data_IF_012924077662
#
_entry.id   IF_012924077662
#
_cell.length_a   1.000
_cell.length_b   1.000
_cell.length_c   1.000
_cell.angle_alpha   90.00
_cell.angle_beta   90.00
_cell.angle_gamma   90.00
#
_symmetry.space_group_name_H-M   'P 1'
#
loop_
_entity.id
_entity.type
_entity.pdbx_description
1 polymer ?
#
# COMPACT_ATOMS: atom_id res chain seq x y z
N UNK A 1 6.44 0.76 -4.87
CA UNK A 1 5.77 0.47 -3.07
C UNK A 1 6.42 0.74 -2.04
N UNK A 2 6.64 1.60 -1.51
CA UNK A 2 7.29 1.96 -0.25
C UNK A 2 6.79 3.24 0.73
N UNK A 3 6.67 2.59 1.59
CA UNK A 3 5.86 2.83 3.19
C UNK A 3 6.73 4.29 3.20
N UNK A 4 6.38 5.45 3.10
CA UNK A 4 6.62 7.06 3.80
C UNK A 4 5.94 7.14 4.65
N UNK A 5 6.56 7.50 5.98
CA UNK A 5 5.95 9.14 6.34
C UNK A 5 5.78 10.63 6.11
N UNK A 6 4.52 11.08 6.09
CA UNK A 6 4.77 12.48 5.41
C UNK A 6 5.11 13.14 6.29
N UNK A 7 5.35 14.55 5.90
CA UNK A 7 5.58 15.74 6.77
C UNK A 7 4.75 16.11 8.22
N UNK A 8 3.39 15.71 7.81
CA UNK A 8 2.66 15.69 8.51
C UNK A 8 1.85 14.87 9.77
N UNK A 9 3.10 13.65 9.33
CA UNK A 9 2.96 12.62 10.30
C UNK A 9 1.71 11.09 9.91
N UNK A 10 1.25 11.53 8.96
CA UNK A 10 0.61 10.46 8.27
C UNK A 10 1.65 9.34 7.16
N UNK A 11 1.24 8.55 7.17
CA UNK A 11 1.72 7.10 6.33
C UNK A 11 1.21 7.13 4.97
N UNK A 12 1.95 7.02 4.11
CA UNK A 12 1.57 6.73 2.37
C UNK A 12 2.10 5.75 1.54
N UNK A 13 1.65 4.68 0.72
CA UNK A 13 2.25 4.27 0.22
C UNK A 13 3.11 4.99 -1.51
N UNK A 14 4.03 4.89 -1.75
CA UNK A 14 4.88 5.29 -2.79
C UNK A 14 5.22 4.94 -3.94
N UNK A 15 5.10 4.88 -4.96
CA UNK A 15 5.71 3.84 -6.15
C UNK A 15 5.85 5.25 -7.15
N UNK A 16 7.56 4.77 -8.03
CA UNK A 16 8.12 5.89 -8.81
C UNK A 16 8.20 6.93 -8.32
N UNK A 17 8.35 7.58 -7.08
CA UNK A 17 8.25 8.89 -6.02
C UNK A 17 6.80 9.70 -6.56
N UNK A 18 6.14 8.54 -6.98
CA UNK A 18 4.42 9.33 -7.06
C UNK A 18 3.82 8.69 -5.81
N UNK A 19 2.71 9.09 -5.24
CA UNK A 19 1.66 8.38 -4.16
C UNK A 19 0.65 7.92 -5.09
N UNK A 20 1.06 6.11 -4.55
CA UNK A 20 0.12 5.45 -5.06
C UNK A 20 -1.44 5.42 -4.40
N UNK A 21 -2.26 4.21 -4.56
CA UNK A 21 -4.05 4.80 -4.46
C UNK A 21 -4.13 3.44 -3.44
N UNK A 22 -2.97 3.29 -2.33
CA UNK A 22 -3.07 2.74 -1.73
C UNK A 22 -3.53 3.70 0.02
N UNK A 23 -4.38 3.02 1.00
CA UNK A 23 -4.41 3.74 2.35
C UNK A 23 -3.38 3.25 3.11
N UNK A 24 -2.44 3.58 4.28
CA UNK A 24 -1.52 3.03 4.60
C UNK A 24 -1.46 3.02 6.04
N UNK A 25 -2.28 2.32 7.33
CA UNK A 25 -2.79 2.79 8.33
C UNK A 25 -1.13 2.26 9.16
N UNK A 26 -1.06 3.39 10.37
CA UNK A 26 0.07 2.54 11.21
C UNK A 26 -0.60 2.30 12.05
N UNK A 27 -0.40 0.99 13.32
CA UNK A 27 -0.66 0.85 14.25
C UNK A 27 0.44 1.00 15.23
N UNK A 28 -0.24 0.87 16.55
CA UNK A 28 0.33 0.98 17.79
C UNK A 28 1.58 -0.19 17.87
N UNK A 29 2.79 -0.05 17.38
CA UNK A 29 4.02 -0.64 17.45
C UNK A 29 5.19 -0.31 15.91
N UNK A 30 5.43 -1.48 15.73
CA UNK A 30 6.10 -1.22 14.17
C UNK A 30 5.25 -2.09 13.02
N UNK A 31 3.79 -2.62 13.51
CA UNK A 31 2.90 -2.94 12.58
C UNK A 31 2.27 -2.20 11.59
N UNK A 32 1.80 -2.25 10.61
CA UNK A 32 0.94 -1.86 9.07
C UNK A 32 0.53 -2.45 8.66
N UNK A 33 -0.74 -1.51 8.36
CA UNK A 33 -1.77 -2.47 7.56
C UNK A 33 -2.08 -1.35 6.46
N UNK A 34 -2.09 -2.16 4.83
CA UNK A 34 -2.66 -1.40 4.15
C UNK A 34 -4.16 -1.74 3.40
N UNK A 35 -4.34 -1.04 2.25
CA UNK A 35 -6.10 -0.92 2.40
C UNK A 35 -6.03 -0.57 0.34
N UNK A 36 -6.91 -0.94 0.09
CA UNK A 36 -7.15 -0.21 -1.68
C UNK A 36 -7.73 1.01 -1.09
N UNK A 37 -7.63 2.18 -1.99
CA UNK A 37 -8.80 3.44 -1.65
C UNK A 37 -10.13 2.42 -2.58
N UNK A 38 -10.00 2.13 -3.30
CA UNK A 38 -11.04 1.06 -3.99
C UNK A 38 -12.31 0.72 -3.01
N UNK A 39 -11.60 -0.24 -1.29
CA UNK A 39 -11.71 -0.74 -0.48
C UNK A 39 -12.61 0.06 0.31
N UNK A 40 -13.77 0.72 0.18
CA UNK A 40 -14.47 2.08 1.08
C UNK A 40 -14.09 1.29 2.32
N UNK A 41 -15.08 0.25 2.58
CA UNK A 41 -15.06 -0.66 4.00
C UNK A 41 -14.11 -1.19 4.67
N UNK A 42 -13.28 -1.33 4.08
CA UNK A 42 -12.12 -1.33 3.94
C UNK A 42 -11.85 -3.53 4.69
N UNK A 43 -12.95 -3.86 4.47
CA UNK A 43 -12.79 -5.08 4.31
C UNK A 43 -11.83 -6.15 3.69
N UNK A 44 -10.97 -5.66 3.07
CA UNK A 44 -10.09 -6.63 2.01
C UNK A 44 -8.72 -5.88 2.80
N UNK A 45 -8.28 -6.15 3.39
CA UNK A 45 -6.26 -5.27 4.00
C UNK A 45 -5.52 -6.30 2.69
N UNK A 46 -4.89 -5.52 2.16
CA UNK A 46 -3.62 -5.85 1.44
C UNK A 46 -2.38 -6.33 1.83
N UNK A 47 -2.85 -6.13 3.47
CA UNK A 47 -1.42 -6.16 4.13
C UNK A 47 -2.26 -5.79 5.69
N UNK A 48 -1.96 -6.77 6.57
CA UNK A 48 -3.13 -6.33 7.51
C UNK A 48 -1.95 -6.80 8.92
N UNK A 49 -1.84 -6.07 9.69
CA UNK A 49 -1.27 -6.12 11.37
C UNK A 49 0.47 -6.54 10.53
N UNK A 50 1.35 -6.59 9.46
CA UNK A 50 2.49 -6.89 9.47
C UNK A 50 3.73 -5.92 9.18
N UNK A 51 4.70 -6.36 9.50
CA UNK A 51 6.25 -5.45 9.55
C UNK A 51 5.77 -4.38 8.08
N UNK A 52 6.69 -3.30 8.25
CA UNK A 52 6.72 -2.88 6.97
C UNK A 52 7.44 -3.37 5.76
N UNK A 53 8.42 -4.05 5.67
CA UNK A 53 9.43 -4.72 4.31
C UNK A 53 8.14 -5.74 3.93
N UNK A 54 7.55 -6.33 4.61
CA UNK A 54 6.34 -7.06 4.60
C UNK A 54 5.18 -6.64 4.08
N UNK A 55 4.48 -5.75 4.48
CA UNK A 55 3.90 -4.90 4.02
C UNK A 55 3.85 -4.32 2.34
N UNK A 56 4.91 -3.94 2.25
CA UNK A 56 5.33 -3.02 0.90
C UNK A 56 5.96 -4.19 0.02
N UNK A 57 6.14 -5.50 0.37
CA UNK A 57 6.10 -6.80 -0.62
C UNK A 57 4.92 -7.13 -1.20
N UNK A 58 3.74 -6.99 0.05
CA UNK A 58 2.33 -7.70 -0.46
C UNK A 58 1.92 -6.76 -1.30
N UNK A 59 1.67 -5.73 -0.98
CA UNK A 59 1.11 -4.17 -2.08
C UNK A 59 1.76 -4.37 -3.79
N UNK A 60 2.93 -4.30 -3.18
CA UNK A 60 3.75 -4.34 -4.51
C UNK A 60 3.23 -5.91 -5.51
N UNK A 61 3.24 -6.62 -4.94
CA UNK A 61 2.37 -7.91 -5.60
C UNK A 61 1.20 -7.77 -5.82
N UNK A 62 0.06 -7.47 -5.10
CA UNK A 62 -1.03 -6.65 -5.29
C UNK A 62 -0.90 -5.84 -6.68
N UNK A 63 -0.32 -4.74 -6.31
CA UNK A 63 -0.13 -3.66 -7.83
C UNK A 63 0.39 -4.24 -9.36
N UNK A 64 0.79 -5.05 -9.23
CA UNK A 64 1.56 -5.65 -10.23
C UNK A 64 0.25 -6.75 -10.75
N UNK A 65 -0.72 -7.86 -9.74
CA UNK A 65 -1.69 -8.00 -10.14
C UNK A 65 -3.18 -7.10 -11.02
N UNK A 66 -2.63 -6.01 -10.36
CA UNK A 66 -3.87 -5.49 -10.68
C UNK A 66 -3.67 -4.63 -12.27
N UNK A 67 -2.14 -4.13 -12.26
CA UNK A 67 -1.62 -3.17 -13.69
C UNK A 67 -1.71 -4.39 -14.60
N UNK A 68 -1.36 -5.68 -14.60
CA UNK A 68 -1.51 -6.71 -15.20
C UNK A 68 -3.39 -7.08 -15.71
N UNK A 69 -4.32 -6.60 -14.92
CA UNK A 69 -5.75 -6.87 -15.41
C UNK A 69 -6.18 -5.42 -15.85
N UNK A 70 -5.41 -4.67 -15.94
CA UNK A 70 -6.02 -2.96 -16.49
C UNK A 70 -5.14 -3.24 -17.73
N UNK A 71 -4.50 -4.03 -18.25
CA UNK A 71 -3.89 -3.63 -19.36
C UNK A 71 -2.80 -2.62 -19.18
N UNK A 72 -2.00 -2.29 -17.95
CA UNK A 72 -1.27 -1.32 -18.16
C UNK A 72 0.20 -2.08 -18.24
N UNK A 73 0.73 -2.52 -19.17
CA UNK A 73 2.06 -2.55 -19.50
C UNK A 73 2.88 -1.52 -19.48
N UNK A 74 3.46 -1.89 -18.11
CA UNK A 74 4.75 -1.07 -18.17
C UNK A 74 5.36 -1.63 -19.04
N UNK A 75 6.05 -0.43 -20.02
CA UNK A 75 7.52 -0.28 -20.48
C UNK A 75 8.63 -0.02 -19.91
#
# INVERSE_FOLDING_TARGET
>A
MKIRQRRNGEWCMEHNGVEAPYDVEKERGEAFSVYDLEDEDREKPIAFHVDQDTAEALTRAHFKTIAGKLGLRGD
#
